data_IF_965675260538
#
_entry.id   IF_965675260538
#
_cell.length_a   1.000
_cell.length_b   1.000
_cell.length_c   1.000
_cell.angle_alpha   90.00
_cell.angle_beta   90.00
_cell.angle_gamma   90.00
#
_symmetry.space_group_name_H-M   'P 1'
#
loop_
_entity.id
_entity.type
_entity.pdbx_description
1 polymer ?
#
# COMPACT_ATOMS: atom_id res chain seq x y z
N UNK A 1 -2.02 -22.17 -44.32
CA UNK A 1 -2.32 -21.22 -43.44
C UNK A 1 -3.16 -19.97 -42.98
N UNK A 2 -2.71 -19.78 -41.07
CA UNK A 2 -3.57 -18.91 -40.91
C UNK A 2 -3.16 -18.11 -39.95
N UNK A 3 -1.97 -17.45 -40.02
CA UNK A 3 -1.28 -16.79 -39.61
C UNK A 3 -1.44 -15.46 -38.22
N UNK A 4 -1.85 -15.94 -37.00
CA UNK A 4 -2.05 -14.94 -36.16
C UNK A 4 -2.06 -15.64 -34.73
N UNK A 5 -0.99 -15.77 -34.20
CA UNK A 5 -0.47 -16.94 -33.21
C UNK A 5 0.60 -15.62 -32.42
N UNK A 6 1.28 -15.04 -33.01
CA UNK A 6 2.13 -13.93 -32.64
C UNK A 6 1.83 -12.52 -32.18
N UNK A 7 0.94 -12.09 -31.21
CA UNK A 7 1.80 -11.12 -30.46
C UNK A 7 1.17 -10.77 -29.19
N UNK A 8 0.75 -11.33 -28.17
CA UNK A 8 0.84 -11.11 -26.82
C UNK A 8 1.55 -10.89 -25.80
N UNK A 9 2.81 -11.65 -26.24
CA UNK A 9 3.91 -11.75 -25.45
C UNK A 9 4.95 -10.64 -25.42
N UNK A 10 4.45 -9.10 -26.02
CA UNK A 10 5.48 -7.85 -25.86
C UNK A 10 5.01 -7.13 -25.20
N UNK A 11 4.03 -6.99 -24.69
CA UNK A 11 2.97 -6.53 -23.51
C UNK A 11 3.41 -6.33 -22.30
N UNK A 12 4.63 -7.21 -21.60
CA UNK A 12 5.42 -7.28 -20.77
C UNK A 12 6.34 -6.05 -20.52
N UNK A 13 5.69 -4.87 -20.08
CA UNK A 13 6.63 -3.93 -19.67
C UNK A 13 7.46 -4.34 -18.10
N UNK A 14 8.37 -4.87 -18.77
CA UNK A 14 9.34 -5.04 -17.12
C UNK A 14 9.65 -4.39 -16.14
N UNK A 15 9.68 -3.97 -14.83
CA UNK A 15 9.82 -3.26 -13.89
C UNK A 15 10.60 -1.82 -14.89
N UNK A 16 10.48 -0.99 -14.25
CA UNK A 16 11.55 0.68 -14.60
C UNK A 16 13.11 0.46 -14.81
N UNK A 17 14.00 0.59 -15.85
CA UNK A 17 14.96 0.27 -16.23
C UNK A 17 16.20 1.27 -14.90
N UNK A 18 16.36 0.55 -13.93
CA UNK A 18 17.42 0.91 -12.96
C UNK A 18 18.98 0.64 -13.89
N UNK A 19 19.16 1.19 -12.85
CA UNK A 19 21.32 0.90 -13.33
C UNK A 19 21.21 -0.19 -12.54
N UNK A 20 22.11 -1.57 -12.61
CA UNK A 20 22.35 -3.18 -12.30
C UNK A 20 22.83 -2.61 -10.72
N UNK A 21 23.39 -1.59 -10.17
CA UNK A 21 23.81 -1.55 -8.93
C UNK A 21 23.03 -1.03 -8.14
N UNK A 22 21.90 -0.04 -8.14
CA UNK A 22 20.73 0.57 -7.80
C UNK A 22 19.59 -1.24 -7.60
N UNK A 23 19.51 -1.96 -8.61
CA UNK A 23 18.58 -2.82 -8.73
C UNK A 23 19.56 -4.19 -7.90
N UNK A 24 20.94 -3.74 -7.75
CA UNK A 24 21.75 -4.80 -6.69
C UNK A 24 21.08 -4.45 -5.32
N UNK A 25 21.63 -3.23 -5.05
CA UNK A 25 20.92 -3.05 -3.14
C UNK A 25 19.80 -3.39 -3.26
N UNK A 26 18.69 -2.91 -3.98
CA UNK A 26 17.14 -3.09 -3.46
C UNK A 26 16.55 -4.74 -3.57
N UNK A 27 17.72 -5.35 -4.20
CA UNK A 27 17.35 -6.79 -3.75
C UNK A 27 17.75 -7.02 -2.67
N UNK A 28 19.37 -6.98 -2.32
CA UNK A 28 19.89 -7.04 -1.17
C UNK A 28 19.06 -6.89 0.06
N UNK A 29 18.44 -5.64 -0.04
CA UNK A 29 17.57 -4.84 1.07
C UNK A 29 16.12 -5.90 1.11
N UNK A 30 15.86 -5.95 0.04
CA UNK A 30 14.12 -6.97 0.32
C UNK A 30 14.54 -8.43 0.40
N UNK A 31 15.64 -9.09 0.17
CA UNK A 31 15.80 -10.66 0.79
C UNK A 31 15.99 -10.21 2.27
N UNK A 32 17.02 -9.22 2.85
CA UNK A 32 17.22 -9.07 4.09
C UNK A 32 15.96 -8.90 4.85
N UNK A 33 14.87 -7.53 4.06
CA UNK A 33 13.34 -7.32 4.58
C UNK A 33 12.71 -8.82 4.73
N UNK A 34 12.58 -9.53 3.58
CA UNK A 34 11.56 -10.79 3.70
C UNK A 34 12.19 -12.14 4.63
N UNK A 35 13.33 -12.04 4.80
CA UNK A 35 14.26 -12.49 6.02
C UNK A 35 13.72 -11.92 7.73
N UNK A 36 13.61 -10.47 7.90
CA UNK A 36 13.17 -9.98 8.70
C UNK A 36 11.44 -10.34 9.14
N UNK A 37 10.84 -10.95 7.98
CA UNK A 37 8.88 -10.63 8.32
C UNK A 37 9.35 -12.31 8.79
N UNK A 38 9.85 -13.47 8.52
CA UNK A 38 10.12 -14.97 8.19
C UNK A 38 10.61 -14.92 10.29
N UNK A 39 11.27 -14.06 10.26
CA UNK A 39 11.65 -13.62 11.91
C UNK A 39 10.79 -13.31 12.71
N UNK A 40 9.67 -12.82 12.29
CA UNK A 40 9.19 -11.44 12.77
C UNK A 40 7.86 -12.26 13.83
N UNK A 41 8.25 -13.00 15.08
CA UNK A 41 6.91 -13.44 15.71
C UNK A 41 6.14 -12.67 16.47
N UNK A 42 6.09 -11.34 16.27
CA UNK A 42 4.96 -10.73 16.98
C UNK A 42 4.70 -9.25 16.49
N UNK A 43 3.66 -9.18 15.69
CA UNK A 43 3.43 -7.72 14.73
C UNK A 43 2.93 -6.73 15.96
N UNK A 44 3.17 -6.58 17.27
CA UNK A 44 2.98 -5.44 18.02
C UNK A 44 4.36 -4.09 18.02
N UNK A 45 4.98 -4.39 16.97
CA UNK A 45 6.42 -3.24 17.10
C UNK A 45 5.97 -2.08 15.18
N UNK A 46 5.34 -1.98 15.08
CA UNK A 46 5.22 -1.44 13.71
C UNK A 46 6.29 -0.21 13.63
N UNK A 47 7.24 0.31 12.52
CA UNK A 47 7.32 1.19 12.36
C UNK A 47 6.53 2.43 12.33
N UNK A 48 5.76 2.51 11.80
CA UNK A 48 4.85 3.40 11.57
C UNK A 48 3.28 3.38 12.14
N UNK A 49 2.64 4.44 12.53
CA UNK A 49 1.20 3.92 13.72
C UNK A 49 0.55 3.30 13.24
N UNK A 50 -0.60 2.58 13.23
CA UNK A 50 -1.51 2.12 12.87
C UNK A 50 -2.91 3.06 12.89
N UNK A 51 -2.76 3.40 14.25
CA UNK A 51 -4.16 4.42 14.08
C UNK A 51 -4.16 5.71 13.22
N UNK A 52 -2.66 5.81 12.47
CA UNK A 52 -2.37 7.09 11.32
C UNK A 52 -2.70 6.04 10.14
N UNK A 53 -1.90 5.09 9.90
CA UNK A 53 -2.29 4.41 8.50
C UNK A 53 -4.03 4.19 8.62
N UNK A 54 -4.77 3.96 9.37
CA UNK A 54 -6.03 3.51 9.18
C UNK A 54 -6.65 4.97 9.47
N UNK A 55 -6.46 6.08 9.77
CA UNK A 55 -6.47 7.71 9.67
C UNK A 55 -6.91 8.07 7.81
N UNK A 56 -5.74 7.47 7.85
CA UNK A 56 -5.09 7.94 5.67
C UNK A 56 -6.56 6.84 5.31
N UNK A 57 -6.53 6.05 5.22
CA UNK A 57 -7.30 4.88 4.70
C UNK A 57 -8.91 5.19 5.12
N UNK A 58 -9.50 6.07 5.49
CA UNK A 58 -10.50 6.66 6.18
C UNK A 58 -10.37 7.91 5.97
N UNK A 59 -9.40 8.64 5.39
CA UNK A 59 -9.82 9.94 4.29
C UNK A 59 -10.42 9.81 3.03
N UNK A 60 -11.24 8.52 2.52
CA UNK A 60 -11.83 7.80 1.37
C UNK A 60 -12.63 7.92 1.73
N UNK A 61 -14.02 8.64 1.40
CA UNK A 61 -14.93 8.36 1.62
C UNK A 61 -16.43 7.27 1.60
N UNK A 62 -15.76 6.08 0.52
CA UNK A 62 -16.62 5.31 0.09
C UNK A 62 -16.04 4.28 1.26
N UNK A 63 -14.68 4.04 1.91
CA UNK A 63 -14.31 2.95 2.87
C UNK A 63 -15.04 2.86 4.19
N UNK A 64 -16.07 2.31 4.10
CA UNK A 64 -16.86 2.17 5.60
C UNK A 64 -16.08 1.19 6.61
N UNK A 65 -15.65 -0.21 6.43
CA UNK A 65 -14.67 -0.39 7.11
C UNK A 65 -13.45 -1.12 6.85
N UNK A 66 -12.75 -1.60 7.59
CA UNK A 66 -11.06 -1.73 7.73
C UNK A 66 -10.75 -2.97 8.63
N UNK A 67 -10.57 -4.08 8.20
CA UNK A 67 -9.62 -5.17 9.16
C UNK A 67 -9.06 -4.75 10.30
N UNK A 68 -8.98 -5.35 11.23
CA UNK A 68 -7.60 -5.29 12.27
C UNK A 68 -6.49 -5.50 11.47
N UNK A 69 -6.62 -6.73 10.77
CA UNK A 69 -5.00 -6.35 10.04
C UNK A 69 -4.31 -5.57 9.22
N UNK A 70 -5.18 -5.28 7.92
CA UNK A 70 -5.12 -4.74 6.83
C UNK A 70 -4.24 -3.57 7.75
N UNK A 71 -4.19 -2.63 8.47
CA UNK A 71 -3.50 -1.65 8.36
C UNK A 71 -1.93 -2.02 9.12
N UNK A 72 -1.69 -3.01 9.25
CA UNK A 72 -0.84 -3.84 9.88
C UNK A 72 0.43 -4.29 8.18
N UNK A 73 -0.88 -4.67 7.11
CA UNK A 73 -0.26 -4.79 6.20
C UNK A 73 0.43 -3.59 5.24
N UNK A 74 -0.87 -2.52 5.98
CA UNK A 74 -0.27 -1.01 4.85
C UNK A 74 1.02 -0.49 5.73
N UNK A 75 1.76 -0.91 7.02
CA UNK A 75 2.33 -0.33 7.72
C UNK A 75 3.89 -0.94 7.27
N UNK A 76 4.25 -1.97 6.65
CA UNK A 76 5.00 -2.64 6.10
C UNK A 76 5.31 -2.38 4.71
N UNK A 77 4.25 -2.42 4.01
CA UNK A 77 4.28 -2.35 2.61
C UNK A 77 5.08 -0.22 2.69
N UNK A 78 4.48 0.55 3.16
CA UNK A 78 4.81 1.84 3.82
C UNK A 78 6.16 1.77 3.95
N UNK A 79 6.62 0.77 4.98
CA UNK A 79 8.24 0.71 5.29
C UNK A 79 8.95 0.25 4.19
N UNK A 80 9.14 -0.50 3.68
CA UNK A 80 9.33 -0.68 2.07
C UNK A 80 9.18 0.23 1.06
N UNK A 81 8.27 0.83 0.92
CA UNK A 81 7.99 1.97 0.10
C UNK A 81 9.18 3.44 0.48
N UNK A 82 9.15 3.52 1.50
CA UNK A 82 10.13 4.93 2.56
C UNK A 82 11.88 3.97 2.30
N UNK A 83 11.58 2.85 2.02
CA UNK A 83 13.16 2.05 1.87
C UNK A 83 13.72 2.17 0.49
N UNK A 84 12.81 1.88 -0.52
CA UNK A 84 13.30 1.80 -1.93
C UNK A 84 13.11 3.18 -2.45
N UNK A 85 12.60 4.15 -2.38
CA UNK A 85 12.49 5.75 -2.76
C UNK A 85 13.98 6.26 -2.00
N UNK A 86 14.25 6.11 -0.41
CA UNK A 86 15.50 6.44 -0.19
C UNK A 86 16.73 6.08 -0.97
N UNK A 87 17.03 4.79 -1.07
CA UNK A 87 17.51 4.19 -1.90
C UNK A 87 17.61 4.60 -3.04
N UNK A 88 17.00 4.50 -3.70
CA UNK A 88 17.18 5.48 -5.59
C UNK A 88 16.97 6.98 -5.41
N UNK A 89 16.86 7.64 -4.66
CA UNK A 89 17.00 9.12 -4.53
C UNK A 89 18.28 9.14 -3.59
N UNK A 90 19.24 8.67 -2.98
CA UNK A 90 20.18 8.28 -2.41
C UNK A 90 21.18 7.98 -3.23
N UNK A 91 21.07 7.38 -4.88
CA UNK A 91 21.88 7.44 -5.64
C UNK A 91 21.95 8.37 -6.92
N UNK A 92 20.94 9.05 -6.78
CA UNK A 92 21.08 10.22 -7.39
C UNK A 92 21.80 11.37 -6.37
N UNK A 93 21.98 11.25 -4.99
CA UNK A 93 22.96 12.06 -4.32
C UNK A 93 23.95 11.67 -4.84
N UNK A 94 24.60 10.27 -4.30
CA UNK A 94 25.76 9.74 -4.71
C UNK A 94 26.40 9.97 -6.19
N UNK A 95 25.80 9.85 -7.67
CA UNK A 95 25.71 10.51 -8.70
C UNK A 95 25.97 12.21 -8.76
N UNK A 96 25.75 12.93 -8.26
CA UNK A 96 26.23 14.29 -7.98
C UNK A 96 27.12 14.43 -6.94
N UNK A 97 28.15 13.31 -6.59
CA UNK A 97 29.10 13.33 -5.26
C UNK A 97 28.63 13.83 -3.92
N UNK A 98 27.51 13.43 -3.63
CA UNK A 98 26.97 14.29 -2.65
C UNK A 98 26.23 13.21 -1.87
N UNK A 99 27.34 13.59 -0.38
CA UNK A 99 26.88 12.60 0.79
C UNK A 99 25.79 12.81 1.88
N UNK A 100 24.92 13.99 1.66
CA UNK A 100 23.88 14.38 2.03
C UNK A 100 22.17 14.09 0.78
N UNK A 101 21.36 13.81 1.32
CA UNK A 101 20.32 13.29 0.65
C UNK A 101 19.44 14.66 1.11
N UNK A 102 18.61 15.28 -0.60
CA UNK A 102 17.90 16.41 -0.51
C UNK A 102 16.49 16.33 -1.04
N UNK A 103 15.91 17.22 -0.86
CA UNK A 103 14.52 17.28 -1.95
C UNK A 103 14.92 16.90 -3.31
N UNK A 104 15.79 17.65 -3.90
CA UNK A 104 15.95 17.54 -5.53
C UNK A 104 16.20 15.92 -5.60
N UNK A 105 16.56 14.89 -4.69
CA UNK A 105 17.00 13.58 -5.06
C UNK A 105 15.87 13.02 -5.11
N UNK A 106 14.74 12.99 -4.17
CA UNK A 106 13.64 12.73 -3.76
C UNK A 106 12.65 12.92 -5.81
N UNK A 107 12.64 14.34 -5.59
CA UNK A 107 11.48 14.52 -7.41
C UNK A 107 12.37 14.21 -8.54
N UNK A 108 13.78 14.46 -8.59
CA UNK A 108 14.28 13.20 -9.61
C UNK A 108 13.79 12.04 -9.51
N UNK A 109 13.54 11.30 -8.63
CA UNK A 109 13.16 9.83 -8.42
C UNK A 109 11.56 9.84 -8.69
N UNK A 110 10.88 10.61 -8.48
CA UNK A 110 9.53 10.97 -8.73
C UNK A 110 9.43 11.00 -10.11
N UNK A 111 10.27 12.12 -10.85
CA UNK A 111 10.16 12.01 -12.62
C UNK A 111 11.22 10.73 -13.21
N UNK A 112 11.29 9.84 -12.21
CA UNK A 112 12.31 8.86 -13.20
C UNK A 112 11.41 7.46 -12.63
N UNK A 113 11.15 7.17 -11.67
CA UNK A 113 10.51 5.69 -11.12
C UNK A 113 8.80 5.94 -10.90
N UNK A 114 8.43 6.66 -10.20
CA UNK A 114 6.73 7.10 -9.60
C UNK A 114 6.28 7.50 -10.90
N UNK A 115 6.79 8.20 -11.74
CA UNK A 115 6.15 8.64 -13.03
C UNK A 115 6.12 7.71 -14.13
N UNK A 116 6.58 6.55 -13.85
CA UNK A 116 6.13 5.22 -14.62
C UNK A 116 4.71 4.46 -14.22
N UNK A 117 5.15 4.60 -12.93
CA UNK A 117 3.91 4.19 -12.72
C UNK A 117 2.83 5.66 -12.32
N UNK A 118 1.83 5.64 -11.69
CA UNK A 118 0.72 6.50 -12.18
C UNK A 118 0.39 7.34 -13.43
N UNK A 119 0.76 6.90 -14.20
CA UNK A 119 0.82 7.74 -15.40
C UNK A 119 -0.93 7.34 -16.52
N UNK A 120 -1.71 6.67 -15.31
CA UNK A 120 -3.16 7.14 -15.45
C UNK A 120 -3.48 8.39 -15.27
N UNK A 121 -2.72 9.52 -15.39
CA UNK A 121 -3.07 10.61 -15.21
C UNK A 121 -2.47 11.66 -16.16
N UNK A 122 -2.80 12.06 -16.44
CA UNK A 122 -2.39 12.82 -18.17
C UNK A 122 -1.72 14.36 -17.29
N UNK A 123 -1.03 14.42 -16.30
CA UNK A 123 -0.54 15.09 -15.25
C UNK A 123 1.21 15.15 -15.34
N UNK A 124 1.60 14.33 -15.43
CA UNK A 124 2.93 14.58 -15.70
C UNK A 124 3.66 14.68 -13.59
N UNK A 125 5.15 14.01 -13.98
CA UNK A 125 5.79 13.72 -12.32
C UNK A 125 5.65 15.39 -11.73
N UNK A 126 5.71 16.20 -12.66
CA UNK A 126 5.13 18.12 -11.66
C UNK A 126 4.05 18.00 -10.58
N UNK A 127 2.60 17.58 -11.39
CA UNK A 127 1.73 17.96 -10.52
C UNK A 127 1.54 16.69 -9.66
N UNK A 128 2.21 15.78 -9.31
CA UNK A 128 2.44 14.52 -8.33
C UNK A 128 3.28 15.19 -7.37
N UNK A 129 4.27 15.59 -7.43
CA UNK A 129 4.96 16.71 -6.78
C UNK A 129 4.58 17.95 -5.97
N UNK A 130 3.58 18.71 -6.82
CA UNK A 130 3.23 19.46 -6.32
C UNK A 130 1.82 18.60 -6.02
N UNK A 131 0.81 17.79 -5.91
CA UNK A 131 -0.05 16.99 -4.85
C UNK A 131 0.59 16.81 -3.49
N UNK A 132 1.85 16.24 -3.78
CA UNK A 132 2.88 15.90 -2.52
C UNK A 132 2.97 17.00 -1.83
N UNK A 133 3.53 17.90 -2.13
CA UNK A 133 4.18 19.15 -1.38
C UNK A 133 2.67 19.81 -0.72
N UNK A 134 1.49 19.92 -1.62
CA UNK A 134 0.40 20.12 -0.64
C UNK A 134 -0.30 19.56 0.36
N UNK A 135 -0.08 17.95 0.13
CA UNK A 135 -0.32 16.91 1.41
C UNK A 135 -0.39 17.75 2.89
N UNK A 136 -1.02 17.50 3.68
CA UNK A 136 -0.77 17.73 4.90
C UNK A 136 0.25 16.56 5.74
N UNK A 137 0.97 16.40 6.69
CA UNK A 137 1.58 15.91 7.18
C UNK A 137 0.67 15.18 8.34
N UNK A 138 0.28 13.64 8.09
CA UNK A 138 -0.59 12.63 8.94
C UNK A 138 0.92 11.56 9.66
N UNK A 139 1.39 11.55 9.06
CA UNK A 139 2.77 10.18 9.26
C UNK A 139 3.96 11.19 10.16
N UNK A 140 4.34 10.91 11.32
CA UNK A 140 5.12 11.18 12.04
C UNK A 140 6.30 11.09 11.01
N UNK A 141 7.36 12.14 11.35
CA UNK A 141 8.30 12.55 10.47
C UNK A 141 9.98 11.83 10.66
N UNK A 142 9.20 12.14 12.31
CA UNK A 142 10.69 11.07 12.84
C UNK A 142 10.93 9.55 13.34
N UNK A 143 9.73 8.99 12.30
CA UNK A 143 9.28 7.42 12.20
C UNK A 143 9.86 7.63 10.95
N UNK A 144 9.57 8.08 10.01
CA UNK A 144 9.70 8.08 8.25
C UNK A 144 11.26 8.45 8.36
N UNK A 145 11.64 9.38 9.40
CA UNK A 145 13.23 9.65 9.22
C UNK A 145 14.42 8.12 9.72
N UNK A 146 13.53 7.84 10.51
CA UNK A 146 14.30 6.56 11.22
C UNK A 146 14.56 5.67 10.34
N UNK A 147 13.28 5.11 9.21
CA UNK A 147 13.32 4.00 8.01
C UNK A 147 14.25 4.88 7.43
N UNK A 148 14.17 5.75 6.41
CA UNK A 148 15.41 6.39 5.98
C UNK A 148 16.58 6.31 6.09
N UNK A 149 17.15 5.51 7.46
CA UNK A 149 18.27 5.43 8.50
C UNK A 149 18.03 3.68 9.09
N UNK A 150 17.25 2.75 8.17
CA UNK A 150 17.03 1.60 8.75
C UNK A 150 18.30 0.81 8.29
N UNK A 151 18.94 1.07 7.31
CA UNK A 151 20.11 0.48 6.99
C UNK A 151 21.19 0.86 7.96
N UNK A 152 22.08 0.13 8.57
CA UNK A 152 23.36 0.50 9.21
C UNK A 152 24.65 0.47 8.63
N UNK A 153 24.54 -0.27 7.58
CA UNK A 153 25.75 -0.15 6.64
C UNK A 153 26.03 1.23 5.98
N UNK A 154 24.90 1.86 5.54
CA UNK A 154 24.95 3.02 4.82
C UNK A 154 25.18 4.37 5.42
N UNK A 155 25.51 5.13 5.97
CA UNK A 155 25.55 6.46 6.83
C UNK A 155 24.36 7.98 6.30
N UNK A 156 23.52 7.66 5.32
CA UNK A 156 23.18 8.42 4.93
C UNK A 156 22.32 10.29 5.89
N UNK A 157 23.52 10.84 4.68
CA UNK A 157 22.72 12.41 6.18
C UNK A 157 21.29 12.67 5.21
N UNK A 158 20.55 13.41 5.71
CA UNK A 158 19.55 13.60 5.16
C UNK A 158 19.14 15.64 5.61
N UNK A 159 18.12 16.43 4.17
CA UNK A 159 17.86 17.39 4.84
C UNK A 159 16.49 17.26 5.93
N UNK A 160 16.26 18.66 5.98
CA UNK A 160 14.98 18.79 7.14
C UNK A 160 13.67 18.05 6.35
N UNK A 161 13.54 18.69 5.22
CA UNK A 161 12.29 18.25 4.32
C UNK A 161 12.17 17.14 3.67
N UNK A 162 13.38 16.44 3.48
CA UNK A 162 13.19 15.22 3.05
C UNK A 162 11.91 13.99 3.67
N UNK A 163 12.43 14.26 4.88
CA UNK A 163 11.12 13.08 5.58
C UNK A 163 9.82 13.55 5.45
N UNK A 164 9.56 14.73 5.24
CA UNK A 164 8.45 15.80 4.95
C UNK A 164 7.44 14.76 3.82
N UNK A 165 8.73 14.79 2.68
CA UNK A 165 7.86 14.88 1.20
C UNK A 165 7.71 13.12 1.32
N UNK A 166 8.74 12.56 1.33
CA UNK A 166 8.66 11.36 1.64
C UNK A 166 7.56 10.24 2.83
N UNK A 167 6.84 11.55 3.44
CA UNK A 167 5.54 11.25 4.41
C UNK A 167 4.30 11.45 3.56
N UNK A 168 4.33 12.56 2.68
CA UNK A 168 3.16 13.25 2.39
C UNK A 168 3.43 11.54 1.20
N UNK A 169 3.97 11.46 0.43
CA UNK A 169 4.70 9.94 -0.78
C UNK A 169 3.90 9.13 -0.39
N UNK A 170 3.97 8.78 1.07
CA UNK A 170 3.78 7.73 1.93
C UNK A 170 2.24 7.67 2.20
N UNK A 171 1.48 8.98 2.01
CA UNK A 171 0.14 9.00 2.71
C UNK A 171 -0.22 8.80 1.01
N UNK A 172 0.32 9.07 -0.29
CA UNK A 172 -0.49 9.20 -1.23
C UNK A 172 -0.34 7.48 -1.84
N UNK A 173 0.71 6.79 -1.20
CA UNK A 173 0.59 5.67 -1.27
C UNK A 173 -0.46 4.71 -0.50
N UNK A 174 -0.43 5.28 -0.09
CA UNK A 174 -1.45 4.50 1.67
C UNK A 174 -3.00 4.91 0.83
N UNK A 175 -3.34 6.01 0.01
CA UNK A 175 -4.74 6.33 -0.54
C UNK A 175 -4.71 5.14 -1.96
N UNK A 176 -4.01 5.64 -2.63
CA UNK A 176 -3.82 4.50 -4.11
C UNK A 176 -3.84 2.91 -3.75
N UNK A 177 -3.27 3.03 -3.12
CA UNK A 177 -3.64 0.88 -2.65
C UNK A 177 -4.94 0.87 -1.83
N UNK A 178 -5.13 2.12 -0.80
CA UNK A 178 -6.76 1.87 -0.41
C UNK A 178 -7.75 1.63 -1.46
N UNK A 179 -7.90 2.67 -2.50
CA UNK A 179 -8.52 2.94 -3.53
C UNK A 179 -8.90 1.25 -4.10
N UNK A 180 -7.54 1.08 -4.47
CA UNK A 180 -7.72 -0.35 -5.28
C UNK A 180 -8.02 -1.69 -4.13
N UNK A 181 -7.84 -1.85 -2.95
CA UNK A 181 -8.16 -2.30 -2.03
C UNK A 181 -10.11 -2.09 -2.18
N UNK A 182 -10.05 -1.31 -1.71
CA UNK A 182 -11.75 -1.27 -1.65
C UNK A 182 -12.80 -1.46 -3.10
N UNK A 183 -12.08 -1.14 -4.56
CA UNK A 183 -12.60 -1.87 -5.32
C UNK A 183 -12.55 -3.21 -5.35
N UNK A 184 -11.70 -4.04 -4.87
CA UNK A 184 -11.81 -5.33 -4.80
C UNK A 184 -12.18 -5.90 -3.51
N UNK A 185 -12.66 -5.22 -2.50
CA UNK A 185 -13.77 -5.57 -2.11
C UNK A 185 -15.12 -5.34 -2.63
N UNK A 186 -15.18 -4.02 -3.22
CA UNK A 186 -16.97 -4.06 -3.29
C UNK A 186 -17.12 -4.46 -4.50
N UNK A 187 -16.29 -5.32 -5.46
CA UNK A 187 -16.41 -6.35 -6.25
C UNK A 187 -16.54 -7.56 -5.52
N UNK A 188 -16.00 -7.99 -4.70
CA UNK A 188 -16.63 -9.13 -4.05
C UNK A 188 -17.65 -9.11 -2.67
N UNK A 189 -18.88 -7.68 -3.22
CA UNK A 189 -19.81 -7.17 -2.35
C UNK A 189 -19.56 -7.37 -1.18
N UNK A 190 -18.30 -6.83 -0.91
CA UNK A 190 -17.46 -6.55 1.33
C UNK A 190 -18.06 -5.57 1.18
N UNK A 191 -17.90 -4.84 2.19
CA UNK A 191 -18.05 -3.66 2.43
C UNK A 191 -16.63 -3.38 3.92
N UNK A 192 -15.63 -4.25 3.36
CA UNK A 192 -15.01 -4.10 5.00
C UNK A 192 -13.37 -4.60 3.84
N UNK A 193 -12.87 -2.92 4.05
CA UNK A 193 -11.11 -3.94 3.15
C UNK A 193 -10.40 -4.65 4.35
N UNK A 194 -10.27 -5.84 3.97
CA UNK A 194 -9.74 -7.58 4.52
C UNK A 194 -8.53 -7.74 3.99
N UNK A 195 -7.46 -8.74 3.97
CA UNK A 195 -5.95 -8.61 3.24
C UNK A 195 -6.06 -8.98 2.44
N UNK A 196 -6.98 -10.12 1.95
CA UNK A 196 -7.00 -10.79 0.86
C UNK A 196 -7.28 -9.59 -0.05
N UNK A 197 -8.01 -8.09 0.02
CA UNK A 197 -8.43 -7.04 -0.56
C UNK A 197 -6.95 -6.21 -1.28
N UNK A 198 -5.49 -6.09 -0.54
CA UNK A 198 -4.78 -5.63 -0.58
C UNK A 198 -3.96 -6.42 -1.25
N UNK A 199 -4.04 -8.04 -0.77
CA UNK A 199 -2.93 -8.83 -1.75
C UNK A 199 -3.51 -8.74 -3.01
N UNK A 200 -4.79 -8.64 -3.19
CA UNK A 200 -5.23 -8.57 -4.38
C UNK A 200 -5.06 -7.19 -5.34
N UNK A 201 -4.79 -6.49 -4.88
CA UNK A 201 -4.43 -5.06 -4.99
C UNK A 201 -3.40 -4.62 -5.59
N UNK A 202 -2.29 -5.90 -4.64
CA UNK A 202 -0.83 -5.62 -5.09
C UNK A 202 -0.22 -6.32 -6.44
N UNK A 203 -0.73 -8.03 -6.24
CA UNK A 203 -0.66 -8.55 -6.87
C UNK A 203 -1.69 -8.14 -8.78
N UNK A 204 -2.80 -7.52 -8.73
CA UNK A 204 -3.34 -7.33 -9.99
C UNK A 204 -2.43 -5.66 -10.50
N UNK A 205 -1.59 -5.09 -9.81
CA UNK A 205 -1.09 -3.85 -10.31
C UNK A 205 0.57 -3.73 -10.05
N UNK A 206 1.20 -4.05 -11.43
CA UNK A 206 2.50 -3.70 -11.56
C UNK A 206 3.36 -2.40 -10.89
N UNK A 207 2.40 -1.20 -10.32
CA UNK A 207 2.96 -0.24 -9.97
C UNK A 207 3.73 -0.73 -8.04
N UNK A 208 3.17 -2.39 -8.04
CA UNK A 208 2.98 -2.45 -6.55
C UNK A 208 4.28 -4.26 -6.66
N UNK A 209 4.86 -4.11 -7.43
CA UNK A 209 5.49 -5.71 -7.61
C UNK A 209 6.91 -5.80 -6.54
N UNK A 210 7.37 -4.73 -6.05
CA UNK A 210 7.96 -4.76 -5.08
C UNK A 210 7.74 -5.21 -3.68
N UNK A 211 6.48 -5.20 -3.54
CA UNK A 211 5.69 -5.75 -2.76
C UNK A 211 5.40 -7.30 -2.15
N UNK A 212 5.29 -8.16 -3.66
CA UNK A 212 5.34 -8.99 -3.50
C UNK A 212 5.69 -10.38 -2.95
N UNK A 213 6.95 -10.26 -3.09
CA UNK A 213 7.89 -10.82 -2.05
C UNK A 213 7.73 -11.01 -0.59
N UNK A 214 7.10 -9.74 -0.24
CA UNK A 214 6.62 -8.86 1.16
C UNK A 214 5.96 -9.55 2.15
N UNK A 215 4.88 -9.62 1.05
CA UNK A 215 3.51 -10.26 1.64
C UNK A 215 3.56 -11.89 1.36
N UNK A 216 2.99 -12.65 2.07
CA UNK A 216 2.94 -13.89 2.56
C UNK A 216 1.36 -14.08 1.83
N UNK A 217 1.32 -14.06 0.27
CA UNK A 217 0.32 -14.05 -0.69
C UNK A 217 -0.09 -15.95 -0.45
N UNK A 218 -0.60 -15.98 0.80
CA UNK A 218 -0.72 -17.39 0.82
C UNK A 218 -2.24 -18.02 0.51
N UNK A 219 -1.64 -18.80 -0.73
CA UNK A 219 -3.04 -19.79 -1.36
C UNK A 219 -3.41 -20.67 -0.16
N UNK A 220 -3.57 -20.30 1.50
CA UNK A 220 -3.83 -21.10 2.06
C UNK A 220 -4.82 -20.08 3.24
N UNK A 221 -5.31 -19.02 2.54
CA UNK A 221 -6.81 -18.72 3.43
C UNK A 221 -7.37 -20.24 3.99
N UNK A 222 -7.80 -20.38 4.74
CA UNK A 222 -9.15 -21.58 5.07
C UNK A 222 -10.12 -20.78 4.69
N UNK A 223 -10.78 -21.35 3.84
CA UNK A 223 -12.23 -21.04 3.14
C UNK A 223 -13.35 -21.55 4.39
N UNK A 224 -13.17 -21.05 5.44
CA UNK A 224 -14.31 -20.70 6.48
C UNK A 224 -15.40 -20.58 5.49
N UNK A 225 -16.83 -21.59 5.93
CA UNK A 225 -18.18 -21.20 5.01
C UNK A 225 -18.67 -20.51 5.56
N UNK A 226 -19.39 -19.63 4.83
CA UNK A 226 -20.34 -18.48 4.81
C UNK A 226 -21.04 -18.74 6.16
N UNK A 227 -21.22 -17.92 7.14
CA UNK A 227 -22.06 -18.42 8.50
C UNK A 227 -23.30 -17.69 7.61
N UNK A 228 -24.15 -18.60 8.18
CA UNK A 228 -25.59 -18.46 7.60
C UNK A 228 -25.99 -17.30 8.14
N UNK A 229 -26.78 -16.33 7.27
CA UNK A 229 -27.55 -15.27 7.82
C UNK A 229 -28.34 -15.37 9.04
N UNK A 230 -28.18 -14.79 10.60
CA UNK A 230 -28.99 -15.03 11.38
C UNK A 230 -30.23 -13.91 11.56
N UNK A 231 -31.30 -14.61 11.45
CA UNK A 231 -32.41 -13.53 11.25
C UNK A 231 -33.44 -12.68 12.31
N UNK A 232 -33.01 -11.30 11.95
CA UNK A 232 -33.22 -10.32 13.30
C UNK A 232 -34.71 -11.07 13.72
N UNK A 233 -35.22 -10.30 15.03
CA UNK A 233 -36.25 -10.91 16.11
C UNK A 233 -36.93 -10.43 15.79
N UNK A 234 -38.41 -10.75 14.97
CA UNK A 234 -39.39 -9.98 14.60
C UNK A 234 -40.23 -9.92 16.11
N UNK A 235 -40.65 -8.64 16.58
CA UNK A 235 -41.19 -7.92 16.85
C UNK A 235 -43.42 -7.96 17.20
N UNK A 236 -43.21 -9.03 17.90
CA UNK A 236 -44.72 -9.45 18.28
C UNK A 236 -45.82 -8.76 19.36
N UNK A 237 -45.87 -7.47 17.90
CA UNK A 237 -47.53 -6.72 18.11
C UNK A 237 -48.46 -6.16 16.86
N UNK A 238 -49.19 -7.13 16.61
CA UNK A 238 -50.25 -6.60 15.65
C UNK A 238 -51.65 -8.28 16.24
N UNK A 239 -52.28 -7.28 16.98
CA UNK A 239 -53.46 -8.29 17.31
C UNK A 239 -54.69 -7.70 16.62
N UNK A 240 -55.68 -8.42 15.59
CA UNK A 240 -57.04 -8.57 15.33
C UNK A 240 -57.75 -9.71 15.31
N UNK A 241 -58.44 -9.66 16.46
CA UNK A 241 -59.51 -10.62 17.15
C UNK A 241 -60.95 -10.41 17.53
N UNK A 242 -61.85 -10.73 16.30
CA UNK A 242 -63.08 -10.12 16.61
C UNK A 242 -64.26 -11.65 16.12
N UNK A 243 -65.19 -11.84 16.90
CA UNK A 243 -66.04 -12.86 16.84
C UNK A 243 -66.22 -14.24 17.30
N UNK A 244 -66.98 -14.05 18.16
CA UNK A 244 -67.99 -15.05 18.55
C UNK A 244 -67.85 -16.59 18.12
N UNK A 245 -68.08 -17.50 19.13
CA UNK A 245 -69.30 -18.13 19.21
C UNK A 245 -69.07 -19.47 20.35
N UNK A 246 -70.51 -19.03 20.95
CA UNK A 246 -71.01 -20.79 21.62
C UNK A 246 -70.99 -21.29 22.44
N UNK A 247 -71.95 -21.49 23.77
CA UNK A 247 -72.16 -22.55 24.20
C UNK A 247 -71.00 -22.82 25.14
N UNK A 248 -71.47 -23.58 26.27
CA UNK A 248 -73.05 -23.86 26.77
C UNK A 248 -73.65 -22.94 27.87
#
# INVERSE_FOLDING_TARGET
MNPNQNNEAARRVGPPRYTNQVQQRLNEMWAKQSKEIEEMTDFKNHSLPLNKIKKIMKLDEDVRKISSEAPAVFAKACEMFIQDLTTRAWANAEDNYRRTLKKVDIEATFSTTISESFKRADRGSEALIVLIENTMDILPLGRTKRIMKSDKDEKIKVTIETPSILAKACEMFIKDLTARAWANAEDNNRTTIATEDVASAISNNHEFDFLADVLPIDEHLPTTPAAPAEKAPGNPNNSPNAGQCKKQ
#
